data_IF_368717479314
#
_entry.id   IF_368717479314
#
_cell.length_a   1.000
_cell.length_b   1.000
_cell.length_c   1.000
_cell.angle_alpha   90.00
_cell.angle_beta   90.00
_cell.angle_gamma   90.00
#
_symmetry.space_group_name_H-M   'P 1'
#
loop_
_entity.id
_entity.type
_entity.pdbx_description
1 polymer ?
#
# COMPACT_ATOMS: atom_id res chain seq x y z
N UNK A 1 -17.96 11.53 -21.47
CA UNK A 1 -17.64 10.91 -20.34
C UNK A 1 -17.69 12.55 -19.90
N UNK A 2 -17.95 13.20 -18.81
CA UNK A 2 -17.54 14.56 -17.83
C UNK A 2 -16.60 14.43 -16.97
N UNK A 3 -15.71 14.75 -16.90
CA UNK A 3 -14.46 14.66 -15.78
C UNK A 3 -15.72 15.47 -14.59
N UNK A 4 -15.17 14.53 -13.67
CA UNK A 4 -15.92 15.32 -12.03
C UNK A 4 -15.27 16.39 -12.03
N UNK A 5 -15.64 17.64 -11.42
CA UNK A 5 -15.08 18.87 -10.68
C UNK A 5 -15.09 19.49 -9.17
N UNK A 6 -14.18 19.34 -8.52
CA UNK A 6 -13.70 19.57 -7.36
C UNK A 6 -14.49 20.93 -6.97
N UNK A 7 -15.15 21.67 -6.06
CA UNK A 7 -15.31 22.74 -5.75
C UNK A 7 -14.50 23.47 -5.74
N UNK A 8 -14.36 24.53 -5.88
CA UNK A 8 -13.60 26.11 -5.81
C UNK A 8 -13.87 26.92 -4.65
N UNK A 9 -12.83 27.02 -3.19
CA UNK A 9 -13.26 27.58 -2.49
C UNK A 9 -12.33 28.88 -1.72
N UNK A 10 -12.32 29.67 -2.12
CA UNK A 10 -10.99 31.09 -2.25
C UNK A 10 -10.40 30.49 -0.47
N UNK A 11 -9.42 30.44 -0.74
CA UNK A 11 -8.66 30.25 0.54
C UNK A 11 -7.23 31.24 0.34
N UNK A 12 -6.91 32.18 1.56
CA UNK A 12 -5.59 32.16 1.26
C UNK A 12 -5.14 32.38 2.85
N UNK A 13 -3.47 31.89 3.09
CA UNK A 13 -2.43 31.57 4.32
C UNK A 13 -1.49 32.23 3.62
N UNK A 14 -1.25 33.24 5.01
CA UNK A 14 0.54 33.40 5.20
C UNK A 14 1.57 33.23 5.64
N UNK A 15 1.95 32.74 5.18
CA UNK A 15 3.99 32.21 5.27
C UNK A 15 5.07 33.31 5.04
N UNK A 16 5.44 33.78 6.21
CA UNK A 16 6.72 34.60 5.83
C UNK A 16 5.86 35.58 4.98
N UNK A 17 5.52 36.66 5.70
CA UNK A 17 4.44 37.58 4.26
C UNK A 17 4.13 37.01 3.14
N UNK A 18 4.32 36.13 3.07
CA UNK A 18 4.39 35.62 1.19
C UNK A 18 2.25 35.18 1.63
N UNK A 19 1.42 35.52 0.95
CA UNK A 19 0.09 35.25 0.75
C UNK A 19 0.31 34.42 -0.31
N UNK A 20 0.04 32.56 -0.07
CA UNK A 20 -0.57 31.77 -0.57
C UNK A 20 -1.43 31.73 -1.28
N UNK A 21 -2.15 31.46 -2.08
CA UNK A 21 -3.72 30.95 -2.41
C UNK A 21 -4.37 29.60 -2.56
N UNK A 22 -4.76 28.81 -2.38
CA UNK A 22 -5.45 27.74 -2.70
C UNK A 22 -6.63 27.33 -2.40
N UNK A 23 -7.43 27.51 -3.48
CA UNK A 23 -9.00 26.82 -3.76
C UNK A 23 -9.24 25.75 -3.11
N UNK A 24 -8.48 24.73 -2.95
CA UNK A 24 -8.64 23.15 -2.56
C UNK A 24 -8.20 23.01 -1.21
N UNK A 25 -7.87 24.11 -0.57
CA UNK A 25 -7.44 23.85 0.76
C UNK A 25 -8.52 23.39 2.06
N UNK A 26 -9.61 23.52 1.30
CA UNK A 26 -11.12 22.83 2.34
C UNK A 26 -11.08 20.98 2.23
N UNK A 27 -10.32 20.51 1.22
CA UNK A 27 -10.14 18.98 1.28
C UNK A 27 -9.62 18.50 2.22
N UNK A 28 -8.47 19.49 3.13
CA UNK A 28 -7.53 19.45 3.97
C UNK A 28 -8.06 19.50 5.34
N UNK A 29 -8.61 18.04 5.65
CA UNK A 29 -9.45 17.57 6.88
C UNK A 29 -8.87 17.27 8.61
N UNK A 30 -9.33 18.04 9.05
CA UNK A 30 -8.29 18.28 10.35
C UNK A 30 -8.36 16.70 11.26
N UNK A 31 -9.61 16.22 10.58
CA UNK A 31 -9.65 15.02 11.77
C UNK A 31 -9.33 13.73 10.86
N UNK A 32 -8.19 14.14 9.83
CA UNK A 32 -7.73 13.26 8.78
C UNK A 32 -7.00 11.82 9.62
N UNK A 33 -6.46 11.74 10.81
CA UNK A 33 -6.24 10.48 11.61
C UNK A 33 -7.72 9.77 12.03
N UNK A 34 -8.43 10.43 11.79
CA UNK A 34 -9.87 9.29 12.21
C UNK A 34 -10.65 8.92 10.88
N UNK A 35 -10.69 10.10 9.84
CA UNK A 35 -10.93 9.42 8.24
C UNK A 35 -9.93 8.24 8.45
N UNK A 36 -9.04 7.82 8.12
CA UNK A 36 -7.68 6.90 8.29
C UNK A 36 -8.08 5.67 9.11
N UNK A 37 -8.92 5.58 9.87
CA UNK A 37 -9.47 4.72 10.98
C UNK A 37 -10.68 3.91 10.29
N UNK A 38 -11.45 5.39 9.56
CA UNK A 38 -12.63 4.79 9.44
C UNK A 38 -13.31 6.44 8.21
N UNK A 39 -13.47 5.53 7.29
CA UNK A 39 -13.47 6.49 5.97
C UNK A 39 -14.85 6.79 5.95
N UNK A 40 -15.74 6.32 6.55
CA UNK A 40 -16.82 6.90 6.96
C UNK A 40 -17.26 8.57 7.54
N UNK A 41 -15.83 8.68 8.07
CA UNK A 41 -15.75 10.22 8.66
C UNK A 41 -14.92 10.98 7.52
N UNK A 42 -15.25 10.62 6.58
CA UNK A 42 -14.63 11.79 5.39
C UNK A 42 -15.34 12.71 4.97
N UNK A 43 -15.57 13.50 4.70
CA UNK A 43 -16.51 14.84 4.38
C UNK A 43 -16.91 14.50 3.19
N UNK A 44 -18.66 14.69 3.21
CA UNK A 44 -19.36 14.53 2.36
C UNK A 44 -19.69 14.60 0.85
N UNK A 45 -18.88 15.90 0.73
CA UNK A 45 -18.62 16.49 -0.39
C UNK A 45 -17.18 15.79 -1.41
N UNK A 46 -16.03 15.67 -0.19
CA UNK A 46 -15.24 15.11 -0.95
C UNK A 46 -15.30 13.54 -1.19
N UNK A 47 -16.05 13.14 -0.32
CA UNK A 47 -16.46 11.61 -0.54
C UNK A 47 -17.30 11.57 -1.95
N UNK A 48 -17.99 11.96 -2.31
CA UNK A 48 -19.12 12.22 -3.44
C UNK A 48 -18.16 12.74 -4.67
N UNK A 49 -17.29 13.70 -4.43
CA UNK A 49 -16.24 13.87 -5.25
C UNK A 49 -15.16 12.58 -6.00
N UNK A 50 -14.26 12.08 -4.77
CA UNK A 50 -13.97 10.57 -5.20
C UNK A 50 -14.64 9.42 -5.55
N UNK A 51 -15.70 9.23 -5.01
CA UNK A 51 -16.90 8.26 -5.67
C UNK A 51 -17.01 8.07 -7.13
N UNK A 52 -17.21 9.63 -7.28
CA UNK A 52 -17.35 9.91 -9.25
C UNK A 52 -16.38 9.86 -9.86
N UNK A 53 -15.11 10.25 -9.17
CA UNK A 53 -13.59 10.11 -10.13
C UNK A 53 -13.80 8.09 -10.08
N UNK A 54 -13.80 7.65 -9.70
CA UNK A 54 -13.60 6.00 -9.31
C UNK A 54 -14.64 5.57 -10.42
N UNK A 55 -15.95 6.22 -9.95
CA UNK A 55 -17.13 5.55 -10.79
C UNK A 55 -16.57 5.68 -12.54
N UNK A 56 -15.60 6.84 -12.80
CA UNK A 56 -15.29 7.34 -14.13
C UNK A 56 -13.91 6.70 -14.69
N UNK A 57 -13.06 6.16 -13.69
CA UNK A 57 -12.35 5.05 -14.03
C UNK A 57 -12.85 3.94 -14.13
N UNK A 58 -13.40 3.63 -13.35
CA UNK A 58 -14.74 1.77 -13.62
C UNK A 58 -14.84 1.96 -14.80
N UNK A 59 -15.51 3.19 -15.24
CA UNK A 59 -16.19 2.76 -16.73
C UNK A 59 -15.16 3.06 -18.00
N UNK A 60 -14.25 3.66 -17.68
CA UNK A 60 -13.12 4.13 -18.39
C UNK A 60 -12.30 2.67 -18.90
N UNK A 61 -12.26 2.23 -17.70
CA UNK A 61 -11.07 0.77 -17.84
C UNK A 61 -12.19 -0.58 -18.02
N UNK A 62 -13.63 -0.75 -18.14
CA UNK A 62 -14.68 -1.27 -18.16
C UNK A 62 -14.34 -2.86 -19.54
N UNK A 63 -13.99 -2.17 -20.63
CA UNK A 63 -13.20 -3.39 -21.29
C UNK A 63 -12.15 -3.51 -21.60
N UNK A 64 -11.48 -3.45 -20.57
CA UNK A 64 -9.44 -3.67 -20.29
C UNK A 64 -9.69 -4.91 -19.30
N UNK A 65 -11.03 -5.23 -18.36
CA UNK A 65 -10.91 -6.21 -17.37
C UNK A 65 -10.29 -7.25 -17.56
N UNK A 66 -10.75 -7.96 -18.75
CA UNK A 66 -10.42 -9.08 -18.69
C UNK A 66 -8.91 -9.27 -18.79
N UNK A 67 -7.70 -8.15 -19.97
CA UNK A 67 -6.52 -7.69 -20.44
C UNK A 67 -6.10 -8.06 -18.85
N UNK A 68 -6.86 -6.95 -17.61
CA UNK A 68 -5.96 -6.73 -16.31
C UNK A 68 -6.09 -7.79 -15.62
N UNK A 69 -7.12 -8.84 -16.15
CA UNK A 69 -6.89 -10.29 -15.08
C UNK A 69 -5.83 -11.24 -15.54
N UNK A 70 -5.69 -11.36 -17.12
CA UNK A 70 -4.67 -12.00 -17.29
C UNK A 70 -3.14 -11.56 -17.45
N UNK A 71 -3.42 -10.11 -17.20
CA UNK A 71 -1.75 -9.54 -17.12
C UNK A 71 -1.24 -9.85 -15.55
N UNK A 72 -2.25 -9.41 -14.63
CA UNK A 72 -2.10 -9.92 -13.21
C UNK A 72 -1.84 -11.18 -12.74
N UNK A 73 -2.58 -12.22 -13.55
CA UNK A 73 -2.56 -13.83 -13.78
C UNK A 73 -0.67 -14.35 -13.96
N UNK A 74 -0.14 -13.37 -15.63
CA UNK A 74 0.98 -13.74 -15.75
C UNK A 74 2.18 -13.21 -15.03
N UNK A 75 1.85 -11.66 -14.37
CA UNK A 75 2.70 -11.41 -13.66
C UNK A 75 3.26 -11.99 -12.57
N UNK A 76 1.97 -12.54 -11.75
CA UNK A 76 2.02 -13.05 -10.57
C UNK A 76 2.79 -14.78 -10.59
N UNK A 77 2.76 -15.09 -12.01
CA UNK A 77 3.00 -16.99 -11.99
C UNK A 77 4.57 -16.84 -12.40
N UNK A 78 4.73 -15.22 -12.20
CA UNK A 78 6.84 -15.17 -12.47
C UNK A 78 7.55 -14.96 -11.02
N UNK A 79 6.73 -14.74 -10.23
CA UNK A 79 6.61 -14.31 -8.63
C UNK A 79 7.01 -15.72 -8.24
N UNK A 80 8.22 -16.05 -7.83
CA UNK A 80 8.46 -17.38 -6.95
C UNK A 80 7.96 -16.64 -5.51
N UNK A 81 6.68 -17.94 -5.13
CA UNK A 81 5.82 -17.90 -3.88
C UNK A 81 6.24 -17.96 -2.26
N UNK A 82 7.22 -19.49 -2.83
CA UNK A 82 8.18 -19.84 -1.80
C UNK A 82 9.76 -20.23 -1.98
N UNK A 83 10.12 -19.17 -1.40
CA UNK A 83 11.88 -18.39 -1.42
C UNK A 83 12.53 -18.89 -0.56
N UNK A 84 13.71 -18.70 -0.33
CA UNK A 84 14.31 -18.78 0.44
C UNK A 84 15.66 -18.46 0.27
N UNK A 85 16.60 -17.46 0.97
CA UNK A 85 17.73 -16.94 0.58
C UNK A 85 18.73 -17.27 1.25
N UNK A 86 20.34 -17.17 0.27
CA UNK A 86 21.22 -17.84 0.98
C UNK A 86 21.92 -17.66 2.70
N UNK A 87 22.13 -18.99 2.73
CA UNK A 87 22.79 -18.79 4.31
C UNK A 87 23.59 -18.38 4.21
N UNK A 88 24.03 -17.15 5.35
CA UNK A 88 25.04 -16.39 5.73
C UNK A 88 25.41 -16.82 7.10
N UNK A 89 26.59 -17.14 7.58
CA UNK A 89 27.44 -17.50 8.80
C UNK A 89 27.74 -16.28 9.63
N UNK A 90 27.17 -16.15 10.93
CA UNK A 90 27.46 -15.08 12.11
C UNK A 90 27.65 -15.87 13.22
N UNK A 91 29.10 -15.85 13.92
CA UNK A 91 29.19 -16.63 14.99
C UNK A 91 29.08 -18.02 15.49
N UNK A 92 27.84 -18.30 15.96
CA UNK A 92 27.69 -19.97 15.92
C UNK A 92 26.49 -20.40 15.09
N UNK A 93 25.93 -19.29 14.12
CA UNK A 93 24.62 -19.44 13.58
C UNK A 93 24.62 -19.45 11.96
N UNK A 94 24.09 -19.89 11.11
CA UNK A 94 23.62 -19.99 9.65
C UNK A 94 22.10 -18.44 10.06
N UNK A 95 22.13 -17.97 9.11
CA UNK A 95 20.82 -16.96 9.03
C UNK A 95 20.35 -17.07 7.55
N UNK A 96 19.20 -16.92 7.42
CA UNK A 96 18.64 -16.83 5.94
C UNK A 96 17.19 -16.30 6.52
N UNK A 97 16.40 -16.14 4.91
CA UNK A 97 15.00 -15.66 4.96
C UNK A 97 14.64 -16.56 3.94
N UNK A 98 13.29 -16.60 4.52
CA UNK A 98 12.08 -17.35 3.71
C UNK A 98 11.09 -16.72 3.67
N UNK A 99 10.27 -16.95 2.58
CA UNK A 99 8.76 -16.67 2.19
C UNK A 99 7.84 -18.01 1.58
N UNK A 100 6.43 -17.55 2.19
CA UNK A 100 5.71 -18.84 1.93
C UNK A 100 4.35 -18.13 1.22
N UNK A 101 4.37 -19.59 0.10
CA UNK A 101 3.03 -19.02 -0.45
C UNK A 101 1.72 -18.78 0.14
N UNK A 102 1.57 -19.03 1.79
CA UNK A 102 0.37 -19.34 2.38
C UNK A 102 0.84 -17.73 2.98
N UNK A 103 2.02 -17.23 3.38
CA UNK A 103 2.23 -16.20 4.47
C UNK A 103 2.53 -14.95 3.81
N UNK A 104 1.93 -13.63 4.26
CA UNK A 104 2.23 -12.58 4.18
C UNK A 104 3.45 -11.64 4.40
N UNK A 105 3.97 -12.30 5.22
CA UNK A 105 5.63 -12.06 5.53
C UNK A 105 6.32 -12.58 5.66
N UNK A 106 7.84 -12.24 6.02
CA UNK A 106 8.89 -13.14 5.43
C UNK A 106 9.48 -13.53 6.77
N UNK A 107 10.01 -14.50 7.21
CA UNK A 107 10.51 -15.12 8.25
C UNK A 107 11.90 -14.79 7.96
N UNK A 108 12.55 -14.86 9.47
CA UNK A 108 13.97 -14.39 9.95
C UNK A 108 14.13 -16.14 10.53
N UNK A 109 15.35 -16.69 9.79
CA UNK A 109 15.60 -17.97 10.45
C UNK A 109 17.10 -17.89 10.63
N UNK A 110 17.54 -18.78 12.02
CA UNK A 110 18.96 -19.48 12.04
C UNK A 110 18.92 -20.84 12.65
N UNK A 111 19.82 -21.28 12.68
CA UNK A 111 20.46 -22.60 12.86
C UNK A 111 21.83 -22.17 13.54
N UNK A 112 22.23 -23.05 14.33
CA UNK A 112 23.38 -23.26 15.03
C UNK A 112 24.17 -24.31 13.73
N UNK A 113 25.40 -24.19 13.26
CA UNK A 113 26.66 -24.46 12.80
C UNK A 113 26.38 -25.82 12.83
N UNK A 114 26.60 -26.33 14.16
CA UNK A 114 26.91 -27.79 14.23
C UNK A 114 25.92 -28.62 14.45
N UNK A 115 24.33 -28.17 14.25
CA UNK A 115 23.43 -28.88 13.56
C UNK A 115 22.42 -29.43 15.14
N UNK A 116 22.97 -28.96 16.14
CA UNK A 116 22.41 -29.68 17.48
C UNK A 116 21.42 -29.17 17.49
N UNK A 117 20.75 -27.99 17.04
CA UNK A 117 19.41 -28.01 17.25
C UNK A 117 18.57 -27.44 15.66
N UNK A 118 17.34 -28.20 15.99
CA UNK A 118 16.84 -27.89 14.42
C UNK A 118 16.50 -26.30 14.40
N UNK A 119 16.40 -25.79 13.21
CA UNK A 119 16.21 -24.42 12.60
C UNK A 119 14.75 -23.68 13.41
N UNK A 120 14.98 -22.07 13.71
CA UNK A 120 14.25 -21.51 14.40
C UNK A 120 13.92 -20.05 14.17
N UNK A 121 12.90 -19.86 13.92
CA UNK A 121 12.29 -18.61 13.47
C UNK A 121 12.44 -17.87 14.55
N UNK A 122 13.68 -16.87 14.42
CA UNK A 122 13.51 -15.58 15.18
C UNK A 122 13.00 -14.48 15.37
N UNK A 123 11.87 -14.09 13.98
CA UNK A 123 11.81 -13.28 13.70
C UNK A 123 10.69 -13.45 12.49
N UNK A 124 9.69 -12.51 11.93
CA UNK A 124 8.28 -12.27 11.67
C UNK A 124 8.23 -10.97 11.04
N UNK A 125 8.34 -10.93 10.10
CA UNK A 125 8.19 -9.52 9.59
C UNK A 125 6.65 -8.93 9.56
N UNK A 126 5.65 -8.52 10.65
CA UNK A 126 4.40 -8.30 10.42
C UNK A 126 4.28 -6.42 9.78
#
# INVERSE_FOLDING_TARGET
MSIPKLKKIKSEKIYHDIALSDEYSWVDQANILEVLKDANKLDPEVKSYIDANNKMTDEYFEDTQDFQKKLFKEIKSKIKLDDTSLKFKDKKYYYWAKTEAKGNYGKRIRQLIDGSKPEEVFFIQN
#
